data_IF_307131280312
#
_entry.id   IF_307131280312
#
_cell.length_a   1.000
_cell.length_b   1.000
_cell.length_c   1.000
_cell.angle_alpha   90.00
_cell.angle_beta   90.00
_cell.angle_gamma   90.00
#
_symmetry.space_group_name_H-M   'P 1'
#
loop_
_entity.id
_entity.type
_entity.pdbx_description
1 polymer ?
#
# COMPACT_ATOMS: atom_id res chain seq x y z
N UNK A 1 -0.30 -28.89 -16.20
CA UNK A 1 -0.33 -27.95 -14.83
C UNK A 1 0.20 -26.56 -15.03
N UNK A 2 0.03 -25.66 -15.88
CA UNK A 2 0.89 -24.53 -16.03
C UNK A 2 0.92 -23.39 -14.82
N UNK A 3 -0.28 -23.59 -14.23
CA UNK A 3 -0.67 -22.76 -12.80
C UNK A 3 -1.68 -22.59 -12.46
N UNK A 4 -1.83 -22.29 -10.93
CA UNK A 4 -3.75 -22.42 -10.51
C UNK A 4 -3.85 -21.03 -9.79
N UNK A 5 -5.00 -20.64 -9.91
CA UNK A 5 -5.18 -19.01 -9.02
C UNK A 5 -6.73 -19.55 -8.70
N UNK A 6 -6.82 -19.15 -7.65
CA UNK A 6 -7.81 -19.35 -6.85
C UNK A 6 -8.51 -17.82 -6.63
N UNK A 7 -9.92 -17.59 -7.09
CA UNK A 7 -10.51 -16.02 -6.94
C UNK A 7 -12.21 -16.43 -6.02
N UNK A 8 -11.58 -15.78 -5.07
CA UNK A 8 -13.13 -15.53 -4.36
C UNK A 8 -13.51 -14.19 -4.47
N UNK A 9 -15.18 -14.20 -4.38
CA UNK A 9 -16.20 -12.95 -4.09
C UNK A 9 -16.35 -12.57 -2.83
N UNK A 10 -15.49 -13.29 -1.32
CA UNK A 10 -15.97 -13.12 -0.12
C UNK A 10 -15.24 -11.82 0.17
N UNK A 11 -15.99 -11.21 0.66
CA UNK A 11 -15.22 -9.94 1.03
C UNK A 11 -15.38 -8.49 -0.34
N UNK A 12 -15.99 -8.84 -1.51
CA UNK A 12 -16.25 -8.25 -2.84
C UNK A 12 -17.91 -8.04 -2.74
N UNK A 13 -18.32 -7.89 -1.63
CA UNK A 13 -20.07 -7.51 -1.72
C UNK A 13 -19.83 -5.57 -1.13
N UNK A 14 -21.34 -5.36 -1.22
CA UNK A 14 -21.28 -4.10 -1.93
C UNK A 14 -20.22 -3.25 -0.18
N UNK A 15 -20.46 -4.47 0.91
CA UNK A 15 -20.03 -3.55 2.50
C UNK A 15 -18.54 -3.80 2.50
N UNK A 16 -18.02 -4.56 1.64
CA UNK A 16 -16.32 -4.64 1.09
C UNK A 16 -15.75 -4.18 0.47
N UNK A 17 -16.20 -4.09 -0.46
CA UNK A 17 -15.94 -2.78 -1.42
C UNK A 17 -16.16 -1.44 -0.55
N UNK A 18 -16.87 -1.11 -0.23
CA UNK A 18 -16.96 0.12 0.50
C UNK A 18 -15.30 0.00 1.65
N UNK A 19 -15.52 -0.76 2.51
CA UNK A 19 -14.13 -0.88 3.44
C UNK A 19 -13.49 -0.34 2.82
N UNK A 20 -13.09 -1.22 1.46
CA UNK A 20 -11.55 -1.28 0.72
C UNK A 20 -11.35 0.28 0.59
N UNK A 21 -12.66 1.08 -0.17
CA UNK A 21 -12.46 2.32 -0.33
C UNK A 21 -12.79 3.15 0.88
N UNK A 22 -12.73 3.16 1.84
CA UNK A 22 -12.68 3.71 3.06
C UNK A 22 -11.58 3.45 3.13
N UNK A 23 -10.25 2.10 3.67
CA UNK A 23 -9.32 1.98 3.69
C UNK A 23 -8.31 2.30 2.77
N UNK A 24 -7.99 2.69 1.46
CA UNK A 24 -7.18 2.47 0.42
C UNK A 24 -7.50 3.76 -0.65
N UNK A 25 -6.71 4.14 -1.24
CA UNK A 25 -7.13 5.36 -2.41
C UNK A 25 -7.19 4.74 -3.60
N UNK A 26 -7.88 4.18 -3.57
CA UNK A 26 -7.97 3.76 -5.05
C UNK A 26 -8.61 4.57 -6.48
N UNK A 27 -9.37 5.52 -5.52
CA UNK A 27 -9.75 6.67 -6.76
C UNK A 27 -9.46 7.32 -7.94
N UNK A 28 -8.09 7.07 -7.68
CA UNK A 28 -6.99 7.99 -8.34
C UNK A 28 -6.36 6.67 -9.01
N UNK A 29 -7.14 5.35 -9.86
CA UNK A 29 -6.30 4.29 -10.41
C UNK A 29 -7.68 3.85 -11.01
N UNK A 30 -8.76 3.72 -9.97
CA UNK A 30 -10.05 2.90 -10.72
C UNK A 30 -11.35 3.71 -10.51
N UNK A 31 -12.04 4.09 -11.77
CA UNK A 31 -13.19 4.43 -11.86
C UNK A 31 -14.49 3.88 -11.63
N UNK A 32 -15.15 3.57 -10.25
CA UNK A 32 -15.33 2.59 -9.69
C UNK A 32 -16.97 2.03 -10.75
N UNK A 33 -18.09 3.37 -10.86
CA UNK A 33 -18.74 3.39 -11.93
C UNK A 33 -18.89 1.89 -12.83
N UNK A 34 -17.78 1.58 -13.43
CA UNK A 34 -16.99 1.44 -14.65
C UNK A 34 -17.00 -0.31 -13.46
N UNK A 35 -17.09 -0.79 -12.29
CA UNK A 35 -16.94 -1.83 -11.98
C UNK A 35 -17.84 -2.41 -11.25
N UNK A 36 -18.77 -3.30 -11.53
CA UNK A 36 -19.82 -3.83 -11.01
C UNK A 36 -19.50 -4.68 -9.78
N UNK A 37 -20.18 -4.82 -8.64
CA UNK A 37 -19.89 -5.44 -7.30
C UNK A 37 -19.67 -6.61 -7.65
N UNK A 38 -20.33 -7.43 -8.70
CA UNK A 38 -20.09 -8.56 -9.27
C UNK A 38 -19.05 -9.13 -10.28
N UNK A 39 -18.35 -7.90 -10.81
CA UNK A 39 -17.17 -7.77 -11.83
C UNK A 39 -15.86 -7.93 -10.92
N UNK A 40 -15.54 -7.84 -9.62
CA UNK A 40 -14.70 -7.76 -9.02
C UNK A 40 -14.86 -8.96 -7.67
N UNK A 41 -12.87 -9.33 -7.09
CA UNK A 41 -12.84 -10.45 -7.00
C UNK A 41 -11.47 -10.69 -6.44
N UNK A 42 -11.18 -11.23 -4.92
CA UNK A 42 -9.93 -11.62 -4.85
C UNK A 42 -9.36 -12.42 -5.17
N UNK A 43 -7.73 -12.37 -5.33
CA UNK A 43 -7.29 -13.55 -5.51
C UNK A 43 -6.49 -14.30 -4.09
N UNK A 44 -7.17 -15.21 -3.63
CA UNK A 44 -6.73 -15.87 -2.79
C UNK A 44 -5.56 -16.93 -2.48
N UNK A 45 -5.04 -17.30 -4.03
CA UNK A 45 -4.12 -18.40 -4.17
C UNK A 45 -3.90 -18.24 -5.52
N UNK A 46 -2.35 -18.31 -5.80
CA UNK A 46 -1.97 -17.95 -7.04
C UNK A 46 -0.22 -18.80 -7.07
N UNK A 47 -0.32 -19.79 -7.67
CA UNK A 47 0.96 -20.50 -8.05
C UNK A 47 0.95 -20.50 -9.54
N UNK A 48 2.28 -20.08 -10.12
CA UNK A 48 2.78 -20.54 -11.47
C UNK A 48 4.07 -21.78 -11.55
N UNK A 49 4.15 -22.64 -12.54
CA UNK A 49 5.77 -23.07 -12.84
C UNK A 49 6.45 -21.68 -12.78
N UNK A 50 7.60 -21.65 -12.72
CA UNK A 50 8.55 -20.64 -12.30
C UNK A 50 9.06 -20.71 -14.06
N UNK A 51 8.89 -21.58 -14.63
CA UNK A 51 9.00 -21.48 -16.38
C UNK A 51 8.10 -20.82 -17.00
N UNK A 52 7.14 -20.25 -16.83
CA UNK A 52 6.06 -19.88 -17.27
C UNK A 52 5.60 -18.46 -16.41
N UNK A 53 6.44 -18.07 -15.37
CA UNK A 53 6.84 -16.83 -14.95
C UNK A 53 6.50 -15.43 -15.70
N UNK A 54 6.99 -15.56 -16.66
CA UNK A 54 7.05 -14.66 -17.90
C UNK A 54 5.45 -14.60 -18.21
N UNK A 55 5.18 -15.61 -18.44
CA UNK A 55 3.15 -15.71 -18.92
C UNK A 55 2.54 -15.36 -17.77
N UNK A 56 2.79 -14.38 -16.38
CA UNK A 56 1.65 -13.92 -15.58
C UNK A 56 0.86 -13.56 -16.04
N UNK A 57 0.97 -12.34 -16.87
CA UNK A 57 0.27 -11.03 -17.15
C UNK A 57 -0.66 -11.62 -18.79
N UNK A 58 0.12 -12.83 -19.43
CA UNK A 58 -1.36 -13.27 -19.83
C UNK A 58 -2.41 -14.50 -19.51
N UNK A 59 -1.82 -15.09 -17.80
CA UNK A 59 -2.74 -15.61 -16.92
C UNK A 59 -3.43 -14.61 -16.70
N UNK A 60 -2.97 -13.82 -16.05
CA UNK A 60 -3.60 -12.91 -15.31
C UNK A 60 -5.25 -12.08 -16.17
N UNK A 61 -4.57 -12.14 -17.48
CA UNK A 61 -5.86 -11.22 -18.37
C UNK A 61 -6.83 -12.50 -18.98
N UNK A 62 -6.35 -13.93 -18.88
CA UNK A 62 -7.05 -14.86 -19.36
C UNK A 62 -7.77 -15.37 -18.24
N UNK A 63 -7.68 -15.21 -17.06
CA UNK A 63 -8.69 -15.61 -16.36
C UNK A 63 -9.72 -14.06 -15.06
N UNK A 64 -8.83 -12.79 -15.48
CA UNK A 64 -9.84 -12.23 -15.85
C UNK A 64 -11.35 -12.36 -16.89
N UNK A 65 -10.52 -12.36 -18.13
CA UNK A 65 -12.15 -12.44 -19.47
C UNK A 65 -12.59 -13.79 -18.76
N UNK A 66 -11.57 -15.22 -18.40
CA UNK A 66 -12.89 -16.33 -18.22
C UNK A 66 -14.25 -15.97 -16.89
N UNK A 67 -13.23 -15.24 -15.52
CA UNK A 67 -14.32 -15.42 -14.99
C UNK A 67 -14.94 -14.07 -15.06
N UNK A 68 -15.05 -13.32 -15.82
CA UNK A 68 -15.61 -11.95 -16.24
C UNK A 68 -15.47 -10.88 -15.12
N UNK A 69 -14.44 -10.57 -14.71
CA UNK A 69 -13.52 -9.77 -13.73
C UNK A 69 -13.09 -9.10 -14.17
N UNK A 70 -13.50 -7.34 -13.78
CA UNK A 70 -12.88 -6.21 -14.47
C UNK A 70 -11.63 -5.77 -13.54
N UNK A 71 -12.23 -6.09 -12.04
CA UNK A 71 -11.12 -5.80 -10.84
C UNK A 71 -10.70 -7.04 -10.02
N UNK A 72 -9.23 -6.98 -9.75
CA UNK A 72 -8.75 -8.23 -8.65
C UNK A 72 -8.00 -7.64 -7.82
N UNK A 73 -8.11 -8.22 -6.60
CA UNK A 73 -7.54 -7.47 -5.34
C UNK A 73 -6.64 -8.21 -4.96
N UNK A 74 -5.72 -8.40 -4.26
CA UNK A 74 -4.52 -9.05 -3.22
C UNK A 74 -4.14 -8.86 -2.22
N UNK A 75 -4.18 -9.37 -1.03
CA UNK A 75 -4.01 -9.25 0.08
C UNK A 75 -2.44 -9.45 0.53
N UNK A 76 -1.37 -8.58 0.93
CA UNK A 76 -0.25 -9.26 1.28
C UNK A 76 -0.02 -9.31 2.81
N UNK A 77 0.23 -9.85 3.12
CA UNK A 77 0.07 -9.54 4.80
C UNK A 77 1.57 -9.67 5.35
N UNK A 78 2.24 -9.31 6.76
CA UNK A 78 3.82 -9.30 6.98
C UNK A 78 3.99 -10.70 7.22
N UNK A 79 5.37 -10.66 6.70
CA UNK A 79 5.78 -12.18 6.87
C UNK A 79 5.16 -12.97 5.47
N UNK A 80 4.72 -12.36 4.86
CA UNK A 80 4.33 -13.44 3.31
C UNK A 80 5.56 -13.38 2.52
N UNK A 81 6.11 -14.54 1.82
CA UNK A 81 6.61 -14.44 0.67
C UNK A 81 6.38 -14.01 -0.36
N UNK A 82 6.88 -12.66 -1.02
CA UNK A 82 6.38 -12.12 -2.43
C UNK A 82 5.90 -13.12 -3.39
N UNK A 83 4.77 -12.98 -3.81
CA UNK A 83 4.39 -13.97 -4.63
C UNK A 83 4.65 -13.13 -6.36
N UNK A 84 5.63 -13.61 -7.18
CA UNK A 84 6.25 -13.39 -8.38
C UNK A 84 4.66 -12.48 -8.77
N UNK A 85 3.72 -12.66 -8.92
CA UNK A 85 2.18 -12.24 -9.13
C UNK A 85 2.44 -10.64 -8.94
N UNK A 86 3.15 -9.93 -7.69
CA UNK A 86 3.04 -9.38 -7.16
C UNK A 86 3.90 -7.91 -8.21
N UNK A 87 4.29 -8.54 -9.12
CA UNK A 87 5.18 -7.37 -10.18
C UNK A 87 4.16 -7.04 -11.43
N UNK A 88 3.09 -7.17 -11.78
CA UNK A 88 1.75 -7.13 -12.12
C UNK A 88 0.91 -6.49 -11.60
N UNK A 89 0.85 -6.23 -10.17
CA UNK A 89 0.02 -5.91 -9.66
C UNK A 89 0.28 -3.96 -9.10
N UNK A 90 -0.69 -2.96 -8.98
CA UNK A 90 -0.28 -2.47 -8.32
C UNK A 90 -0.78 -2.02 -6.80
N UNK A 91 0.11 -1.39 -6.02
CA UNK A 91 0.00 -1.49 -4.50
C UNK A 91 -1.18 -0.40 -4.40
N UNK A 92 -1.97 -0.25 -3.61
CA UNK A 92 -3.43 0.67 -2.93
C UNK A 92 -2.71 1.45 -1.79
N UNK A 93 -2.17 2.75 -2.17
CA UNK A 93 -2.17 3.72 -1.07
C UNK A 93 -3.23 3.16 0.05
N UNK A 94 -2.50 3.28 0.80
CA UNK A 94 -3.37 3.50 2.27
C UNK A 94 -4.08 4.94 2.82
N UNK A 95 -5.13 4.88 3.00
CA UNK A 95 -5.55 6.15 3.46
C UNK A 95 -5.25 6.87 4.79
N UNK A 96 -4.24 7.68 5.12
CA UNK A 96 -4.48 8.17 6.21
C UNK A 96 -5.34 9.27 6.71
N UNK A 97 -5.54 8.58 8.48
CA UNK A 97 -6.79 8.93 9.19
C UNK A 97 -6.82 10.64 9.07
N UNK A 98 -8.00 11.19 8.61
CA UNK A 98 -7.70 13.13 9.02
C UNK A 98 -7.78 13.00 10.37
N UNK A 99 -6.83 13.62 10.82
CA UNK A 99 -6.38 14.21 11.73
C UNK A 99 -7.16 15.83 12.99
N UNK A 100 -8.49 15.17 13.12
CA UNK A 100 -8.56 16.43 13.96
C UNK A 100 -7.57 17.05 14.99
N UNK A 101 -7.34 18.19 14.34
CA UNK A 101 -6.77 19.14 15.63
C UNK A 101 -7.59 19.15 16.68
N UNK A 102 -6.93 18.86 18.36
CA UNK A 102 -7.50 18.90 19.57
C UNK A 102 -8.27 20.44 19.50
N UNK A 103 -9.41 20.56 19.27
CA UNK A 103 -10.09 22.07 18.88
C UNK A 103 -10.99 22.97 17.84
N UNK A 104 -10.30 21.39 16.87
CA UNK A 104 -11.04 21.99 15.44
C UNK A 104 -12.44 21.09 15.26
N UNK A 105 -13.09 21.75 15.76
CA UNK A 105 -14.94 21.60 15.36
C UNK A 105 -15.03 22.03 14.03
N UNK A 106 -15.14 20.92 13.01
CA UNK A 106 -15.37 20.60 11.58
C UNK A 106 -16.74 21.84 11.98
N UNK A 107 -17.27 22.82 11.84
CA UNK A 107 -18.51 23.64 12.00
C UNK A 107 -19.30 23.50 10.72
N UNK A 108 -20.07 22.76 10.72
CA UNK A 108 -21.31 23.31 9.78
C UNK A 108 -22.20 24.44 10.51
N UNK A 109 -21.58 25.52 10.17
CA UNK A 109 -22.69 26.73 10.74
C UNK A 109 -24.27 25.97 10.43
N UNK A 110 -24.63 25.92 11.83
CA UNK A 110 -26.11 25.66 11.58
C UNK A 110 -26.60 24.54 12.94
N UNK A 111 -26.18 23.71 13.33
CA UNK A 111 -26.42 23.08 14.48
C UNK A 111 -25.57 22.77 15.72
N UNK A 112 -25.92 23.27 17.13
CA UNK A 112 -24.83 22.95 17.87
C UNK A 112 -24.71 21.62 18.85
N UNK A 113 -24.51 20.94 17.51
CA UNK A 113 -23.93 19.36 18.09
C UNK A 113 -22.53 19.02 17.79
N UNK A 114 -21.90 19.04 19.00
CA UNK A 114 -19.90 18.52 18.98
C UNK A 114 -20.26 17.24 18.26
N UNK A 115 -19.45 17.21 17.46
CA UNK A 115 -19.28 16.11 16.25
C UNK A 115 -18.48 15.69 16.77
N UNK A 116 -18.28 14.55 17.68
CA UNK A 116 -16.94 13.68 18.50
C UNK A 116 -16.84 12.63 17.23
N UNK A 117 -15.73 12.55 17.34
CA UNK A 117 -15.02 11.99 15.68
C UNK A 117 -15.21 10.61 15.40
N UNK A 118 -16.41 10.33 15.86
CA UNK A 118 -17.48 9.64 15.59
C UNK A 118 -18.24 9.63 14.51
N UNK A 119 -18.68 10.98 14.02
CA UNK A 119 -19.94 11.14 13.45
C UNK A 119 -19.43 11.52 11.79
N UNK A 120 -17.96 11.35 11.80
CA UNK A 120 -18.05 10.87 10.10
C UNK A 120 -18.77 9.63 9.44
N UNK A 121 -19.32 9.97 8.21
CA UNK A 121 -19.86 8.23 7.40
C UNK A 121 -18.84 7.07 7.66
N UNK A 122 -18.05 7.15 7.88
CA UNK A 122 -16.46 6.38 7.56
C UNK A 122 -15.84 5.99 9.30
N UNK A 123 -16.35 6.36 10.30
CA UNK A 123 -15.72 6.13 11.89
C UNK A 123 -15.32 4.75 12.10
N UNK A 124 -16.87 4.32 11.66
CA UNK A 124 -17.45 3.21 12.39
C UNK A 124 -16.66 2.21 11.19
N UNK A 125 -16.36 1.88 10.26
CA UNK A 125 -15.82 1.38 9.45
C UNK A 125 -14.03 0.97 9.25
N UNK A 126 -14.00 2.35 9.73
CA UNK A 126 -12.29 2.69 10.11
C UNK A 126 -12.36 1.93 11.79
N UNK A 127 -13.17 1.95 12.46
CA UNK A 127 -12.69 1.49 14.09
C UNK A 127 -13.26 -0.31 13.36
N UNK A 128 -13.68 -0.56 12.76
CA UNK A 128 -13.56 -2.19 12.69
C UNK A 128 -11.82 -2.61 12.02
N UNK A 129 -11.57 -1.90 11.38
CA UNK A 129 -10.26 -2.02 10.72
C UNK A 129 -9.29 -2.22 11.83
N UNK A 130 -9.83 -1.68 12.93
CA UNK A 130 -8.13 -1.61 14.12
C UNK A 130 -8.09 -2.99 14.69
N UNK A 131 -8.40 -4.32 13.67
CA UNK A 131 -7.70 -5.61 13.95
C UNK A 131 -6.44 -5.59 13.76
N UNK A 132 -5.82 -6.39 14.54
CA UNK A 132 -3.63 -6.19 15.16
C UNK A 132 -3.19 -6.68 13.71
N UNK A 133 -3.53 -6.78 12.71
CA UNK A 133 -2.85 -7.66 11.07
C UNK A 133 -3.46 -6.47 10.05
N UNK A 134 -2.40 -5.78 10.16
CA UNK A 134 -2.23 -4.60 8.94
C UNK A 134 -2.07 -5.75 7.84
N UNK A 135 -2.75 -5.21 6.43
CA UNK A 135 -2.21 -6.07 5.04
C UNK A 135 -2.17 -4.80 4.14
N UNK A 136 -1.47 -4.92 3.15
CA UNK A 136 -1.12 -4.41 2.18
C UNK A 136 -2.12 -4.50 1.05
N UNK A 137 -2.90 -4.01 0.24
CA UNK A 137 -3.25 -3.77 -0.86
C UNK A 137 -2.99 -3.74 -2.15
N UNK A 138 -3.16 -4.69 -3.36
CA UNK A 138 -2.65 -4.54 -4.19
C UNK A 138 -3.70 -4.82 -5.45
N UNK A 139 -3.98 -4.19 -6.06
CA UNK A 139 -5.21 -3.96 -6.70
C UNK A 139 -4.68 -4.10 -8.59
N UNK A 140 -5.34 -5.05 -9.12
CA UNK A 140 -5.53 -4.49 -11.18
C UNK A 140 -6.81 -4.80 -11.70
N UNK A 141 -6.86 -3.79 -12.63
CA UNK A 141 -7.83 -3.71 -13.51
C UNK A 141 -7.31 -4.12 -14.75
N UNK A 142 -8.43 -4.49 -16.14
CA UNK A 142 -7.70 -4.69 -17.49
C UNK A 142 -6.84 -2.84 -18.06
N UNK A 143 -6.96 -1.87 -17.63
CA UNK A 143 -6.46 -1.09 -18.03
C UNK A 143 -4.81 -1.32 -17.55
N UNK A 144 -5.01 -1.22 -15.94
CA UNK A 144 -3.45 -1.56 -15.83
C UNK A 144 -2.81 -2.98 -15.98
N UNK A 145 -3.42 -3.54 -16.44
CA UNK A 145 -3.10 -5.13 -17.36
C UNK A 145 -2.72 -4.87 -18.63
N UNK A 146 -3.27 -3.86 -19.03
CA UNK A 146 -2.63 -3.88 -20.86
C UNK A 146 -1.64 -2.80 -20.60
N UNK A 147 -1.07 -2.31 -20.14
CA UNK A 147 0.15 -1.28 -19.55
C UNK A 147 1.06 -2.22 -18.72
N UNK A 148 2.44 -2.73 -19.36
CA UNK A 148 3.56 -3.40 -18.55
C UNK A 148 4.04 -2.17 -17.79
N UNK A 149 4.12 -2.70 -16.52
CA UNK A 149 5.73 -2.21 -15.87
C UNK A 149 6.61 -1.87 -15.99
N UNK A 150 7.55 -0.63 -15.78
CA UNK A 150 9.14 -0.69 -15.86
C UNK A 150 9.67 -0.91 -14.72
N UNK A 151 10.41 -2.01 -14.95
CA UNK A 151 11.39 -1.89 -13.79
C UNK A 151 12.68 -1.81 -13.88
N UNK A 152 12.57 -1.27 -12.67
CA UNK A 152 14.07 -0.45 -12.40
C UNK A 152 15.00 -1.17 -11.04
N UNK A 153 16.48 -2.00 -11.77
CA UNK A 153 17.30 -2.20 -10.83
C UNK A 153 18.10 -1.76 -10.42
N UNK A 154 18.15 -0.23 -10.69
CA UNK A 154 18.70 0.59 -9.99
C UNK A 154 18.78 0.56 -8.13
N UNK A 155 19.91 0.69 -7.70
CA UNK A 155 20.04 0.81 -6.35
C UNK A 155 19.57 1.86 -5.93
N UNK A 156 19.19 2.13 -5.05
CA UNK A 156 18.66 3.69 -5.06
C UNK A 156 18.33 3.53 -2.87
N UNK A 157 19.59 4.30 -2.56
CA UNK A 157 19.77 4.50 -1.01
C UNK A 157 19.12 5.53 -0.33
N UNK A 158 18.33 5.86 -0.14
CA UNK A 158 18.04 7.32 1.17
C UNK A 158 18.62 7.22 2.32
N UNK A 159 19.23 8.30 2.82
CA UNK A 159 19.83 8.09 4.15
C UNK A 159 18.90 9.48 4.76
N UNK A 160 18.56 8.88 6.02
CA UNK A 160 17.95 9.41 7.01
C UNK A 160 16.10 9.06 6.57
N UNK A 161 15.68 8.65 7.73
CA UNK A 161 14.97 8.78 8.16
C UNK A 161 13.65 9.81 8.34
N UNK A 162 14.03 10.71 8.15
CA UNK A 162 13.14 12.18 7.63
C UNK A 162 11.87 12.17 6.98
N UNK A 163 11.16 13.01 7.33
CA UNK A 163 9.63 13.26 6.43
C UNK A 163 9.84 12.99 5.14
N UNK A 164 11.00 13.92 4.65
CA UNK A 164 11.38 14.08 3.21
C UNK A 164 11.69 12.57 2.83
N UNK A 165 13.07 12.20 3.22
CA UNK A 165 13.61 10.44 3.02
C UNK A 165 12.15 9.16 2.89
N UNK A 166 11.37 9.64 4.08
CA UNK A 166 10.39 8.34 3.89
C UNK A 166 9.27 8.74 2.95
N UNK A 167 8.89 10.04 2.34
CA UNK A 167 8.19 10.58 1.60
C UNK A 167 8.70 10.16 0.18
N UNK A 168 10.02 10.29 0.18
CA UNK A 168 10.46 9.58 -1.23
C UNK A 168 10.15 8.43 -1.48
N UNK A 169 10.72 7.49 -0.44
CA UNK A 169 10.16 6.18 -0.47
C UNK A 169 9.05 5.74 -0.91
N UNK A 170 7.67 6.15 -0.21
CA UNK A 170 6.63 6.08 0.18
C UNK A 170 6.50 6.21 -1.61
N UNK A 171 6.74 7.23 -2.02
CA UNK A 171 6.72 7.59 -3.38
C UNK A 171 6.92 6.93 -4.70
N UNK A 172 8.54 6.42 -3.92
CA UNK A 172 8.81 5.48 -5.05
C UNK A 172 8.32 4.03 -5.19
N UNK A 173 7.45 3.72 -4.08
CA UNK A 173 6.77 2.08 -3.60
C UNK A 173 5.49 2.23 -4.28
N UNK A 174 5.00 3.51 -4.24
CA UNK A 174 3.23 3.29 -4.96
C UNK A 174 3.35 4.09 -6.49
N UNK A 175 4.52 4.10 -6.63
CA UNK A 175 4.25 4.44 -8.14
C UNK A 175 3.78 3.42 -9.14
N UNK A 176 2.20 3.54 -9.54
CA UNK A 176 1.81 2.47 -10.42
C UNK A 176 2.90 1.67 -11.77
N UNK A 177 3.41 2.44 -12.58
CA UNK A 177 3.73 2.08 -13.61
C UNK A 177 5.34 2.07 -13.63
N UNK A 178 5.82 1.98 -12.44
CA UNK A 178 7.34 1.67 -12.07
C UNK A 178 7.50 0.52 -10.76
N UNK A 179 8.40 -0.09 -11.10
CA UNK A 179 8.92 -0.68 -9.98
C UNK A 179 10.30 -0.89 -9.56
N UNK A 180 10.32 -0.81 -8.63
CA UNK A 180 11.66 -0.26 -7.87
C UNK A 180 12.49 -1.48 -7.22
N UNK A 181 13.29 -2.53 -7.73
CA UNK A 181 13.80 -3.65 -7.08
C UNK A 181 14.42 -3.75 -6.15
N UNK A 182 15.22 -2.47 -5.67
CA UNK A 182 16.38 -2.38 -4.85
C UNK A 182 16.29 -0.85 -3.81
N UNK A 183 15.29 -0.54 -3.25
CA UNK A 183 15.07 0.17 -2.41
C UNK A 183 15.90 0.26 -1.04
N UNK A 184 16.80 0.98 -0.55
CA UNK A 184 17.24 0.78 0.45
C UNK A 184 16.74 2.00 1.77
N UNK A 185 17.25 2.13 2.68
CA UNK A 185 16.80 3.41 3.71
C UNK A 185 17.98 2.85 4.76
N UNK A 186 19.18 4.11 5.03
CA UNK A 186 20.22 3.68 6.06
C UNK A 186 19.69 4.78 6.98
N UNK A 187 19.14 4.66 8.43
CA UNK A 187 18.89 5.66 9.79
C UNK A 187 19.71 4.96 11.04
N UNK A 188 19.95 5.91 11.28
CA UNK A 188 20.78 5.34 13.07
C UNK A 188 19.57 4.59 13.88
N UNK A 189 18.35 4.50 13.46
CA UNK A 189 17.64 3.36 14.57
C UNK A 189 16.33 3.21 13.19
N UNK A 190 16.52 3.00 12.17
CA UNK A 190 15.75 2.24 11.05
C UNK A 190 14.97 3.38 11.28
N UNK A 191 13.31 2.53 10.72
CA UNK A 191 11.86 3.42 10.72
C UNK A 191 11.66 3.88 11.89
N UNK A 192 11.50 5.23 12.04
CA UNK A 192 10.79 5.77 13.58
C UNK A 192 9.48 5.29 13.63
N UNK A 193 9.18 4.45 14.36
CA UNK A 193 7.68 4.07 15.10
C UNK A 193 8.04 4.58 16.66
N UNK A 194 6.95 5.37 17.15
CA UNK A 194 6.65 5.98 18.15
C UNK A 194 6.61 5.38 19.26
N UNK A 195 6.89 5.61 20.20
CA UNK A 195 7.15 4.60 21.54
C UNK A 195 5.90 4.56 21.65
N UNK A 196 5.00 5.64 21.89
CA UNK A 196 2.97 5.25 22.47
C UNK A 196 2.24 5.09 21.31
N UNK A 197 2.29 3.55 21.81
CA UNK A 197 1.17 3.08 20.62
C UNK A 197 -0.09 3.66 20.70
N UNK A 198 -0.18 4.38 21.62
CA UNK A 198 -1.57 5.31 22.52
C UNK A 198 -1.64 6.56 21.72
N UNK A 199 -0.50 6.99 21.08
CA UNK A 199 -0.66 8.48 20.49
C UNK A 199 -0.67 7.92 18.93
N UNK A 200 -1.99 8.07 18.71
CA UNK A 200 -2.53 8.28 17.28
C UNK A 200 -2.42 8.67 15.96
N UNK A 201 -0.73 9.19 16.36
CA UNK A 201 -0.66 10.26 15.94
C UNK A 201 0.59 9.94 14.37
N UNK A 202 -0.26 8.98 13.62
CA UNK A 202 0.42 8.55 12.00
C UNK A 202 0.79 9.76 11.55
N UNK A 203 1.98 9.88 11.27
CA UNK A 203 2.60 10.38 9.49
C UNK A 203 3.23 9.97 8.84
N UNK A 204 2.98 10.13 8.34
CA UNK A 204 3.87 10.46 6.88
C UNK A 204 2.87 9.90 5.59
N UNK A 205 2.69 11.59 4.99
CA UNK A 205 1.67 11.38 3.94
C UNK A 205 2.26 12.77 3.50
N UNK A 206 3.08 12.86 2.00
CA UNK A 206 3.47 14.14 1.63
C UNK A 206 2.44 15.66 2.30
N UNK A 207 1.88 15.36 3.37
CA UNK A 207 0.92 16.87 4.02
C UNK A 207 1.32 16.87 5.31
N UNK A 208 2.09 16.23 6.37
CA UNK A 208 2.12 16.18 7.56
C UNK A 208 3.28 16.63 8.35
N UNK A 209 3.44 18.17 8.47
CA UNK A 209 4.14 18.95 9.30
C UNK A 209 4.20 18.69 10.69
N UNK A 210 4.54 17.21 11.14
CA UNK A 210 4.91 16.59 12.81
C UNK A 210 5.77 15.62 12.82
N UNK A 211 6.04 15.24 13.90
CA UNK A 211 7.19 14.72 14.24
C UNK A 211 6.54 13.12 13.80
N UNK A 212 7.89 12.73 12.67
CA UNK A 212 8.05 11.66 11.68
C UNK A 212 8.00 10.29 12.62
N UNK A 213 7.30 9.61 12.03
CA UNK A 213 6.70 7.64 12.17
C UNK A 213 5.40 7.42 12.06
N UNK A 214 5.83 6.23 11.32
CA UNK A 214 4.69 5.15 11.23
C UNK A 214 4.37 4.45 12.26
N UNK A 215 2.87 4.05 11.91
CA UNK A 215 2.44 3.08 13.19
C UNK A 215 2.82 2.07 12.87
N UNK A 216 3.40 0.32 13.44
CA UNK A 216 2.76 -0.55 12.77
C UNK A 216 2.19 -0.82 11.54
N UNK A 217 0.93 -0.61 11.90
CA UNK A 217 0.11 -0.60 10.98
C UNK A 217 0.23 -0.49 9.37
N UNK A 218 0.49 0.83 9.49
CA UNK A 218 0.97 1.88 8.35
C UNK A 218 2.35 1.20 7.67
N UNK A 219 3.00 0.84 8.50
CA UNK A 219 4.36 -0.32 7.54
C UNK A 219 3.89 -1.55 7.45
N UNK A 220 2.74 -2.31 8.01
CA UNK A 220 2.44 -2.99 7.03
C UNK A 220 1.44 -2.88 5.68
N UNK A 221 0.61 -1.85 5.80
CA UNK A 221 -0.31 -1.58 4.67
C UNK A 221 0.90 -0.98 3.80
N UNK A 222 1.96 -0.67 3.92
CA UNK A 222 2.40 0.29 3.06
C UNK A 222 3.90 -1.18 2.43
N UNK A 223 3.34 -2.34 2.99
CA UNK A 223 4.78 -3.47 2.52
C UNK A 223 6.23 -3.01 2.65
N UNK A 224 6.09 -2.01 3.69
CA UNK A 224 7.58 -1.46 3.76
C UNK A 224 8.92 -2.72 3.75
N UNK A 225 8.65 -3.58 4.89
CA UNK A 225 9.19 -4.77 5.41
C UNK A 225 9.68 -5.25 4.38
N UNK A 226 8.93 -5.70 3.32
CA UNK A 226 9.04 -6.61 1.93
C UNK A 226 9.60 -5.83 0.65
N UNK A 227 9.34 -4.28 1.02
CA UNK A 227 10.02 -3.49 -0.79
C UNK A 227 11.38 -2.86 -0.14
N UNK A 228 11.61 -2.21 1.51
CA UNK A 228 12.57 -1.95 1.32
C UNK A 228 13.48 -2.19 2.12
N UNK A 229 14.71 -2.29 2.15
CA UNK A 229 15.76 -2.93 3.27
C UNK A 229 16.10 -1.62 3.78
N UNK A 230 15.99 -1.90 5.07
CA UNK A 230 16.27 -1.19 6.50
C UNK A 230 17.64 -1.61 6.45
N UNK A 231 18.87 -0.68 6.69
CA UNK A 231 20.09 -0.90 7.31
C UNK A 231 20.09 0.26 8.54
N UNK A 232 20.75 -0.35 9.76
CA UNK A 232 20.59 0.55 10.83
C UNK A 232 22.21 1.35 10.65
N UNK A 233 22.30 2.33 10.33
CA UNK A 233 22.97 2.84 10.56
C UNK A 233 23.61 4.08 10.61
N UNK A 234 24.21 4.60 10.29
CA UNK A 234 25.01 6.55 10.37
C UNK A 234 26.10 6.20 9.24
N UNK A 235 25.60 6.95 8.16
CA UNK A 235 26.49 7.51 7.30
C UNK A 235 27.63 8.80 7.64
N UNK A 236 28.73 8.20 7.36
CA UNK A 236 30.10 8.43 7.64
C UNK A 236 30.58 9.27 6.21
N UNK A 237 30.46 8.47 5.07
CA UNK A 237 31.64 9.03 4.27
C UNK A 237 29.94 8.82 2.65
N UNK A 238 30.54 9.09 2.02
CA UNK A 238 29.98 9.00 0.30
C UNK A 238 31.31 8.82 -0.58
N UNK A 239 31.91 7.30 -1.15
CA UNK A 239 32.73 7.30 -2.10
C UNK A 239 32.23 7.45 -3.63
N UNK A 240 32.16 8.07 -4.37
CA UNK A 240 31.49 8.74 -5.60
C UNK A 240 32.04 7.91 -6.39
N UNK A 241 33.66 7.39 -6.62
CA UNK A 241 34.19 6.40 -7.29
C UNK A 241 33.73 5.24 -7.77
N UNK A 242 33.98 4.67 -6.23
CA UNK A 242 33.46 3.44 -5.85
C UNK A 242 31.78 3.46 -5.57
N UNK A 243 31.23 4.00 -5.83
CA UNK A 243 29.83 3.73 -5.52
C UNK A 243 29.13 3.39 -4.53
N UNK A 244 30.09 3.87 -3.58
CA UNK A 244 29.61 2.96 -2.51
C UNK A 244 29.39 3.79 -1.25
N UNK A 245 28.63 3.73 -0.29
CA UNK A 245 28.23 4.67 0.98
C UNK A 245 29.05 3.83 2.51
N UNK A 246 30.13 4.56 3.38
CA UNK A 246 30.72 4.14 4.43
C UNK A 246 29.47 4.53 5.81
N UNK A 247 29.30 3.26 6.79
CA UNK A 247 28.56 3.56 7.64
C UNK A 247 28.77 3.39 8.67
#
# INVERSE_FOLDING_TARGET
>A
VLGVMVLTRKGCDASGIRWIQTAYRLEDYVVYPHHEVGEQAYITHYVINPIFSRSTRFFLREAMRLFRKTCLYYRVYPGQIIAPLLSNLVQAPPRSRPQLRPGEVRGNAGSGNEITGKDTPYAEDVAETNGENGFALHFLTLKLLSEPKIFTHSRIVVVGASDAGLSALESLMLTPYMQFSRLTLVAPNGIPIPADQQSEKSFVTSHAGGPCGYTKREIQQLSFDSTVRVINGRMVDIDREGCALQL
#
